data_IF_465443289896
#
_entry.id   IF_465443289896
#
_cell.length_a   1.000
_cell.length_b   1.000
_cell.length_c   1.000
_cell.angle_alpha   90.00
_cell.angle_beta   90.00
_cell.angle_gamma   90.00
#
_symmetry.space_group_name_H-M   'P 1'
#
loop_
_entity.id
_entity.type
_entity.pdbx_description
1 polymer ?
#
# COMPACT_ATOMS: atom_id res chain seq x y z
N UNK A 1 -25.38 -2.79 25.23
CA UNK A 1 -26.40 -3.80 24.91
C UNK A 1 -26.92 -3.73 26.03
N UNK A 2 -28.51 -3.21 26.40
CA UNK A 2 -29.10 -2.51 27.55
C UNK A 2 -29.69 -3.90 28.35
N UNK A 3 -30.00 -4.57 29.26
CA UNK A 3 -30.41 -5.57 29.81
C UNK A 3 -31.49 -4.71 30.97
N UNK A 4 -32.83 -5.24 30.41
CA UNK A 4 -33.94 -4.57 31.30
C UNK A 4 -34.51 -5.54 32.26
N UNK A 5 -33.83 -5.05 33.42
CA UNK A 5 -34.00 -4.93 34.76
C UNK A 5 -34.92 -4.13 35.66
N UNK A 6 -36.38 -4.19 35.38
CA UNK A 6 -36.87 -3.36 36.92
C UNK A 6 -36.77 -1.80 36.06
N UNK A 7 -37.84 -0.49 37.18
CA UNK A 7 -37.13 0.54 36.76
C UNK A 7 -36.48 1.03 37.63
N UNK A 8 -35.07 0.47 37.03
CA UNK A 8 -33.55 1.21 37.62
C UNK A 8 -32.73 1.45 36.07
N UNK A 9 -32.45 2.65 35.80
CA UNK A 9 -31.38 2.89 34.99
C UNK A 9 -30.02 2.40 35.42
N UNK A 10 -29.20 1.30 35.09
CA UNK A 10 -28.00 1.34 35.30
C UNK A 10 -26.97 1.90 33.91
N UNK A 11 -26.03 2.62 34.26
CA UNK A 11 -25.11 3.23 33.49
C UNK A 11 -23.89 2.45 33.61
N UNK A 12 -23.03 1.77 33.01
CA UNK A 12 -21.81 1.09 33.27
C UNK A 12 -21.30 2.70 33.61
N UNK A 13 -20.22 2.50 34.73
CA UNK A 13 -19.56 3.64 34.80
C UNK A 13 -18.32 3.56 34.38
N UNK A 14 -17.74 2.41 34.25
CA UNK A 14 -16.65 1.94 34.09
C UNK A 14 -16.43 0.56 33.20
N UNK A 15 -14.99 0.11 32.72
CA UNK A 15 -15.02 -1.27 32.15
C UNK A 15 -13.02 -1.08 32.50
N UNK A 16 -13.13 -2.46 33.30
CA UNK A 16 -11.63 -2.68 33.25
C UNK A 16 -11.12 -3.63 32.12
N UNK A 17 -10.07 -3.55 31.23
CA UNK A 17 -9.45 -4.61 30.62
C UNK A 17 -8.53 -5.19 30.92
N UNK A 18 -8.06 -6.59 31.48
CA UNK A 18 -7.66 -6.88 31.83
C UNK A 18 -6.82 -7.76 30.75
N UNK A 19 -5.43 -7.87 30.26
CA UNK A 19 -4.37 -8.34 29.17
C UNK A 19 -4.56 -9.46 29.85
N UNK A 20 -4.49 -10.51 30.25
CA UNK A 20 -4.62 -11.80 29.96
C UNK A 20 -3.28 -12.44 29.18
N UNK A 21 -2.15 -12.57 29.96
CA UNK A 21 -1.51 -13.12 28.78
C UNK A 21 -1.36 -14.83 28.93
N UNK A 22 -1.73 -15.54 28.20
CA UNK A 22 -2.34 -16.85 27.95
C UNK A 22 -0.42 -17.15 27.68
N UNK A 23 -0.37 -17.82 28.49
CA UNK A 23 1.17 -18.61 28.22
C UNK A 23 0.79 -20.16 28.20
N UNK A 24 1.17 -20.18 26.86
CA UNK A 24 0.94 -22.10 26.88
C UNK A 24 2.01 -22.87 27.21
N UNK A 25 2.20 -23.46 28.32
CA UNK A 25 3.68 -23.94 28.79
C UNK A 25 3.36 -25.81 28.03
N UNK A 26 2.71 -25.85 27.09
CA UNK A 26 2.78 -26.64 26.68
C UNK A 26 3.90 -27.59 25.69
N UNK A 27 4.57 -28.15 26.10
CA UNK A 27 5.92 -28.11 25.53
C UNK A 27 6.04 -29.16 24.87
N UNK A 28 4.69 -29.71 24.04
CA UNK A 28 4.44 -30.65 22.93
C UNK A 28 4.33 -29.71 21.90
N UNK A 29 3.35 -28.34 21.97
CA UNK A 29 2.98 -27.42 20.89
C UNK A 29 4.21 -26.75 20.58
N UNK A 30 4.94 -26.56 21.83
CA UNK A 30 6.28 -25.40 21.58
C UNK A 30 7.71 -26.34 20.52
N UNK A 31 7.39 -27.56 20.62
CA UNK A 31 8.95 -28.64 20.09
C UNK A 31 7.50 -28.32 18.52
N UNK A 32 6.36 -29.17 18.52
CA UNK A 32 5.80 -29.12 17.01
C UNK A 32 5.84 -27.62 16.62
N UNK A 33 5.99 -26.66 16.93
CA UNK A 33 5.99 -25.14 16.24
C UNK A 33 7.41 -24.80 16.39
N UNK A 34 8.31 -25.12 17.22
CA UNK A 34 9.70 -24.89 16.84
C UNK A 34 10.08 -24.65 15.40
N UNK A 35 10.32 -25.55 14.94
CA UNK A 35 10.95 -26.22 13.44
C UNK A 35 10.18 -24.96 12.48
N UNK A 36 9.16 -24.87 12.39
CA UNK A 36 7.91 -23.58 11.66
C UNK A 36 8.45 -22.44 11.84
N UNK A 37 8.56 -22.05 12.97
CA UNK A 37 9.19 -20.56 13.61
C UNK A 37 10.58 -20.71 13.28
N UNK A 38 11.20 -21.17 13.53
CA UNK A 38 12.99 -21.19 13.37
C UNK A 38 13.27 -20.43 11.87
N UNK A 39 12.30 -21.89 10.20
CA UNK A 39 12.32 -21.62 9.35
C UNK A 39 11.83 -20.36 8.73
N UNK A 40 10.96 -19.74 9.41
CA UNK A 40 10.28 -18.59 9.14
C UNK A 40 10.55 -17.60 9.46
N UNK A 41 11.34 -17.55 10.83
CA UNK A 41 12.19 -16.78 10.94
C UNK A 41 13.65 -16.62 10.46
N UNK A 42 13.84 -17.36 9.67
CA UNK A 42 15.25 -17.44 8.93
C UNK A 42 15.19 -16.48 7.46
N UNK A 43 13.90 -16.87 7.10
CA UNK A 43 13.02 -16.21 5.98
C UNK A 43 13.08 -14.97 6.07
N UNK A 44 12.11 -14.75 7.09
CA UNK A 44 11.75 -13.50 7.83
C UNK A 44 13.29 -12.42 7.96
N UNK A 45 14.09 -12.57 8.37
CA UNK A 45 15.61 -12.02 8.36
C UNK A 45 16.61 -12.13 7.68
N UNK A 46 16.02 -12.68 6.14
CA UNK A 46 16.93 -12.40 5.17
C UNK A 46 16.91 -11.08 4.72
N UNK A 47 17.98 -10.17 4.86
CA UNK A 47 18.38 -8.66 4.03
C UNK A 47 17.57 -8.55 2.64
N UNK A 48 17.21 -7.82 2.47
CA UNK A 48 16.68 -7.89 0.94
C UNK A 48 17.29 -6.35 0.41
N UNK A 49 18.10 -5.27 1.15
CA UNK A 49 18.09 -4.02 0.36
C UNK A 49 18.54 -3.20 1.64
N UNK A 50 19.46 -1.93 1.57
CA UNK A 50 19.69 -1.31 2.94
C UNK A 50 19.22 0.34 2.67
N UNK A 51 18.11 0.50 4.03
CA UNK A 51 17.75 2.48 3.31
C UNK A 51 19.10 3.42 3.77
N UNK A 52 19.33 4.13 2.98
CA UNK A 52 20.23 5.41 3.08
C UNK A 52 19.77 6.54 4.07
N UNK A 53 17.91 6.49 4.41
CA UNK A 53 17.64 7.34 4.98
C UNK A 53 15.78 6.74 5.82
N UNK A 54 15.55 7.27 7.01
CA UNK A 54 14.69 6.40 7.42
C UNK A 54 13.02 6.96 6.12
N UNK A 55 12.74 6.36 5.78
CA UNK A 55 11.54 6.03 4.54
C UNK A 55 10.21 6.47 5.37
N UNK A 56 9.52 7.69 5.69
CA UNK A 56 8.27 7.38 6.12
C UNK A 56 7.10 7.65 5.25
N UNK A 57 6.19 6.80 6.33
CA UNK A 57 4.98 6.86 5.47
C UNK A 57 4.01 8.55 6.00
N UNK A 58 3.68 9.30 4.63
CA UNK A 58 2.93 10.27 5.37
C UNK A 58 2.08 10.58 4.09
N UNK A 59 1.07 11.70 4.16
CA UNK A 59 0.47 12.34 3.32
C UNK A 59 0.39 14.02 3.07
N UNK A 60 0.52 14.83 2.05
CA UNK A 60 0.16 14.54 0.84
C UNK A 60 0.65 13.31 -0.06
N UNK A 61 2.03 13.38 0.10
CA UNK A 61 3.12 12.33 -0.50
C UNK A 61 4.13 11.91 0.88
N UNK A 62 4.75 10.46 0.38
CA UNK A 62 5.93 10.31 1.16
C UNK A 62 6.99 8.96 0.55
N UNK A 63 7.83 9.27 1.26
CA UNK A 63 9.03 8.18 0.31
C UNK A 63 8.90 6.78 0.34
N UNK A 64 7.90 6.40 1.44
CA UNK A 64 7.41 4.89 1.38
C UNK A 64 6.28 4.54 0.50
N UNK A 65 5.82 5.39 0.58
CA UNK A 65 4.21 5.50 -0.39
C UNK A 65 4.76 5.62 -2.30
N UNK A 66 5.85 6.23 -2.95
CA UNK A 66 6.90 6.43 -3.75
C UNK A 66 7.27 5.14 -4.08
N UNK A 67 8.36 4.90 -2.98
CA UNK A 67 8.92 3.50 -3.55
C UNK A 67 8.41 2.19 -3.89
N UNK A 68 6.80 2.50 -3.41
CA UNK A 68 6.03 1.53 -3.61
C UNK A 68 5.31 1.80 -5.13
N UNK A 69 5.05 2.23 -5.34
CA UNK A 69 4.53 3.05 -6.56
C UNK A 69 5.04 3.29 -7.50
N UNK A 70 6.59 3.37 -7.60
CA UNK A 70 7.52 3.36 -8.40
C UNK A 70 7.83 2.04 -8.93
N UNK A 71 8.22 1.10 -7.68
CA UNK A 71 8.75 -0.41 -8.26
C UNK A 71 7.42 -1.01 -8.75
N UNK A 72 5.53 -0.59 -8.63
CA UNK A 72 4.42 -1.08 -9.06
C UNK A 72 4.77 -0.61 -10.84
N UNK A 73 5.30 0.76 -10.80
CA UNK A 73 4.87 0.93 -12.20
C UNK A 73 5.85 0.43 -13.11
N UNK A 74 7.25 -0.23 -12.91
CA UNK A 74 8.11 -0.71 -13.46
C UNK A 74 7.95 -1.94 -13.40
N UNK A 75 7.65 -2.95 -12.46
CA UNK A 75 6.89 -4.04 -12.39
C UNK A 75 5.72 -4.45 -13.71
N UNK A 76 4.96 -3.08 -13.69
CA UNK A 76 3.69 -3.28 -14.66
C UNK A 76 4.16 -3.45 -16.22
N UNK A 77 5.16 -2.56 -16.25
CA UNK A 77 5.75 -2.33 -18.02
C UNK A 77 6.20 -3.76 -18.62
N UNK A 78 6.56 -4.69 -17.79
CA UNK A 78 7.02 -6.21 -17.75
C UNK A 78 5.90 -7.26 -17.79
N UNK A 79 5.23 -6.89 -16.95
CA UNK A 79 3.84 -7.92 -16.08
C UNK A 79 2.73 -8.15 -17.08
N UNK A 80 2.52 -7.00 -17.70
CA UNK A 80 1.07 -6.93 -18.37
C UNK A 80 2.00 -6.44 -20.19
N UNK A 81 0.47 -6.85 -20.73
CA UNK A 81 0.17 -6.84 -22.09
C UNK A 81 0.31 -4.80 -22.44
N UNK A 82 0.14 -4.38 -21.67
CA UNK A 82 0.11 -2.94 -22.15
C UNK A 82 0.91 -2.07 -21.06
N UNK A 83 1.65 -1.21 -21.22
CA UNK A 83 2.63 -0.49 -21.00
C UNK A 83 1.80 0.47 -19.66
N UNK A 84 1.67 0.88 -18.00
CA UNK A 84 1.10 1.78 -17.43
C UNK A 84 1.49 3.19 -17.50
N UNK A 85 -0.03 3.43 -17.34
CA UNK A 85 0.34 5.24 -17.42
C UNK A 85 0.62 5.54 -16.08
N UNK A 86 0.56 5.09 -15.17
CA UNK A 86 0.72 5.64 -14.00
C UNK A 86 0.26 4.42 -12.97
N UNK A 87 0.87 4.41 -11.77
CA UNK A 87 0.36 3.57 -10.69
C UNK A 87 -0.26 4.27 -9.57
N UNK A 88 -1.05 3.50 -8.72
CA UNK A 88 -1.91 4.48 -7.60
C UNK A 88 -1.59 3.36 -6.21
N UNK A 89 -1.95 3.52 -5.01
CA UNK A 89 -1.33 2.53 -3.99
C UNK A 89 -2.70 3.13 -2.89
N UNK A 90 -3.37 2.25 -2.21
CA UNK A 90 -4.46 3.01 -1.30
C UNK A 90 -3.15 2.73 0.22
N UNK A 91 -3.15 4.45 0.57
CA UNK A 91 -2.87 4.53 1.92
C UNK A 91 -2.71 3.94 3.35
N UNK A 92 -4.13 3.58 3.25
CA UNK A 92 -4.66 2.20 4.33
C UNK A 92 -3.55 0.87 3.88
N UNK A 93 -3.47 0.55 2.68
CA UNK A 93 -2.61 -0.60 2.59
C UNK A 93 -0.71 -0.66 3.28
N UNK A 94 -0.25 0.52 3.42
CA UNK A 94 0.59 0.63 4.23
C UNK A 94 0.82 0.76 5.74
N UNK A 95 1.01 -0.53 6.56
CA UNK A 95 0.83 -0.75 7.53
C UNK A 95 1.82 -0.16 8.94
N UNK A 96 2.95 0.23 8.71
CA UNK A 96 3.92 0.61 9.38
C UNK A 96 4.14 2.29 8.81
N UNK A 97 4.02 3.08 9.73
CA UNK A 97 5.03 4.43 9.51
C UNK A 97 6.58 4.73 9.21
N UNK A 98 7.37 3.80 9.43
CA UNK A 98 8.58 4.23 8.51
C UNK A 98 9.04 2.88 8.32
N UNK A 99 10.61 2.62 7.98
CA UNK A 99 11.67 1.80 7.42
C UNK A 99 12.57 2.76 7.76
N UNK A 100 13.08 2.11 8.68
CA UNK A 100 14.47 3.25 9.92
C UNK A 100 15.36 2.90 8.75
N UNK A 101 16.46 4.02 8.88
CA UNK A 101 17.53 3.67 8.23
C UNK A 101 18.39 2.13 8.86
N UNK A 102 18.87 1.94 7.60
CA UNK A 102 19.82 0.40 7.90
C UNK A 102 19.33 -0.53 6.80
N UNK A 103 19.66 -2.04 7.76
CA UNK A 103 19.10 -3.23 6.19
C UNK A 103 17.64 -3.09 6.71
N UNK A 104 16.98 -3.34 5.51
CA UNK A 104 15.73 -3.99 5.10
C UNK A 104 15.89 -5.36 5.20
N UNK A 105 14.62 -6.07 5.63
CA UNK A 105 14.43 -7.25 5.84
C UNK A 105 13.48 -7.50 5.20
N UNK A 106 12.90 -8.60 4.61
CA UNK A 106 11.69 -9.75 4.13
C UNK A 106 10.64 -9.27 5.20
N UNK A 107 10.69 -9.86 6.45
CA UNK A 107 9.86 -9.40 7.34
C UNK A 107 9.41 -8.04 7.82
N UNK A 108 10.14 -6.83 7.22
CA UNK A 108 10.01 -5.54 7.75
C UNK A 108 9.11 -5.29 6.19
N UNK A 109 9.33 -5.97 4.82
CA UNK A 109 7.91 -5.89 4.42
C UNK A 109 6.77 -6.45 4.55
N UNK A 110 6.94 -7.48 5.21
CA UNK A 110 5.49 -8.20 5.41
C UNK A 110 4.98 -7.16 6.14
N UNK A 111 5.37 -6.86 7.26
CA UNK A 111 4.99 -5.87 8.88
C UNK A 111 4.46 -4.65 7.63
N UNK A 112 4.94 -4.18 6.81
CA UNK A 112 4.69 -2.67 5.72
C UNK A 112 3.74 -2.95 4.93
N UNK A 113 3.61 -4.33 4.21
CA UNK A 113 2.87 -5.23 3.17
C UNK A 113 2.15 -6.18 3.53
N UNK A 114 1.14 -6.18 4.82
CA UNK A 114 1.11 -7.78 5.41
C UNK A 114 -0.11 -8.19 4.56
N UNK A 115 -0.91 -8.04 3.90
CA UNK A 115 -1.98 -8.05 3.02
C UNK A 115 -1.65 -9.29 1.63
N UNK A 116 -2.22 -9.79 1.12
CA UNK A 116 -1.99 -10.78 -0.06
C UNK A 116 -3.12 -10.19 -1.18
N UNK A 117 -3.02 -8.57 -1.17
CA UNK A 117 -3.30 -8.44 -2.12
C UNK A 117 -2.78 -8.60 -3.61
N UNK A 118 -2.90 -8.78 -4.42
CA UNK A 118 -2.51 -9.06 -6.35
C UNK A 118 -2.39 -7.51 -6.12
N UNK A 119 -1.29 -7.71 -7.79
CA UNK A 119 -1.06 -6.29 -8.31
C UNK A 119 -1.66 -6.42 -9.95
N UNK A 120 -2.47 -5.37 -9.86
CA UNK A 120 -3.60 -5.59 -11.19
C UNK A 120 -3.92 -4.68 -12.00
N UNK A 121 -3.99 -4.62 -13.29
CA UNK A 121 -4.04 -3.79 -14.16
C UNK A 121 -5.40 -3.17 -14.44
N UNK A 122 -6.22 -1.92 -14.40
CA UNK A 122 -6.75 -1.78 -14.75
C UNK A 122 -7.08 -0.19 -15.69
N UNK A 123 -8.12 -1.22 -16.70
CA UNK A 123 -8.09 -0.22 -17.80
C UNK A 123 -9.16 0.71 -17.86
N UNK A 124 -8.95 2.17 -17.91
CA UNK A 124 -9.97 2.98 -17.82
C UNK A 124 -10.29 3.78 -18.49
N UNK A 125 -11.55 4.72 -19.17
CA UNK A 125 -11.57 5.94 -19.57
C UNK A 125 -11.24 7.21 -19.00
N UNK A 126 -11.15 8.40 -19.45
CA UNK A 126 -10.66 9.63 -18.78
C UNK A 126 -11.68 9.86 -17.65
N UNK A 127 -13.29 9.63 -17.98
CA UNK A 127 -13.98 9.65 -17.25
C UNK A 127 -14.16 9.25 -15.68
N UNK A 128 -13.95 8.00 -16.09
CA UNK A 128 -13.37 6.69 -14.38
C UNK A 128 -12.15 7.59 -14.13
N UNK A 129 -11.39 7.92 -15.14
CA UNK A 129 -9.61 8.28 -14.55
C UNK A 129 -9.84 9.84 -13.39
N UNK A 130 -10.61 10.64 -14.22
CA UNK A 130 -10.69 11.56 -13.28
C UNK A 130 -11.71 11.63 -12.17
N UNK A 131 -12.23 10.56 -11.85
CA UNK A 131 -13.18 10.15 -10.44
C UNK A 131 -12.29 9.03 -9.72
N UNK A 132 -11.08 8.58 -9.92
CA UNK A 132 -9.84 7.88 -9.02
C UNK A 132 -9.27 9.15 -8.82
N UNK A 133 -9.01 9.87 -9.78
CA UNK A 133 -7.96 11.10 -9.01
C UNK A 133 -8.33 12.47 -7.97
N UNK A 134 -9.65 12.38 -8.36
CA UNK A 134 -10.53 13.14 -6.84
C UNK A 134 -10.68 11.99 -5.76
N UNK A 135 -11.01 10.89 -6.22
CA UNK A 135 -10.80 10.62 -4.67
C UNK A 135 -9.55 10.06 -4.19
N UNK A 136 -8.57 9.91 -4.78
CA UNK A 136 -7.39 9.78 -4.49
C UNK A 136 -6.61 11.81 -3.52
N UNK A 137 -7.43 12.90 -4.09
CA UNK A 137 -7.30 14.12 -2.92
C UNK A 137 -8.23 14.12 -2.48
N UNK A 138 -9.23 13.85 -2.46
CA UNK A 138 -10.65 13.95 -1.18
C UNK A 138 -9.82 13.04 -0.22
N UNK A 139 -8.79 11.66 -0.35
CA UNK A 139 -8.39 10.84 0.76
C UNK A 139 -6.94 11.98 0.87
N UNK A 140 -6.74 12.93 0.95
CA UNK A 140 -5.87 14.21 1.89
C UNK A 140 -4.13 13.93 0.67
N UNK A 141 -4.29 13.07 -0.67
CA UNK A 141 -3.14 12.50 -0.99
C UNK A 141 -2.73 10.77 -0.75
N UNK A 142 -3.27 10.09 -1.70
CA UNK A 142 -2.28 8.62 -1.95
C UNK A 142 -1.15 8.09 -2.77
N UNK A 143 -0.28 7.53 -2.17
CA UNK A 143 0.79 7.19 -3.28
C UNK A 143 0.91 6.44 -4.65
N UNK A 144 1.38 7.28 -5.55
CA UNK A 144 1.48 7.50 -6.99
C UNK A 144 2.84 7.70 -7.55
N UNK A 145 2.94 7.16 -8.99
CA UNK A 145 3.65 6.70 -9.50
C UNK A 145 3.34 7.11 -10.88
N UNK A 146 4.53 7.85 -11.45
CA UNK A 146 3.89 8.11 -13.30
C UNK A 146 2.30 9.62 -13.41
N UNK A 147 2.35 9.68 -11.76
CA UNK A 147 1.64 10.99 -11.58
C UNK A 147 1.49 12.13 -10.98
N UNK A 148 1.38 13.64 -11.43
CA UNK A 148 1.68 14.57 -10.43
C UNK A 148 -0.28 15.23 -10.28
N UNK A 149 -0.07 15.63 -9.38
CA UNK A 149 -1.31 16.69 -8.82
C UNK A 149 -1.36 17.67 -7.80
N UNK A 150 -2.19 18.44 -7.90
CA UNK A 150 -2.60 19.72 -6.87
C UNK A 150 -3.92 18.89 -6.25
N UNK A 151 -3.91 19.21 -5.08
CA UNK A 151 -5.23 18.95 -4.35
C UNK A 151 -5.43 20.33 -3.74
N UNK A 152 -6.64 20.59 -4.17
CA UNK A 152 -7.10 21.84 -4.19
C UNK A 152 -9.07 21.53 -3.96
N UNK A 153 -9.32 22.15 -2.71
CA UNK A 153 -10.82 22.10 -2.16
C UNK A 153 -11.05 20.54 -2.34
N UNK A 154 -10.22 19.42 -1.54
CA UNK A 154 -10.20 18.23 -1.44
C UNK A 154 -10.62 17.14 -3.46
N UNK A 155 -10.08 18.05 -4.51
CA UNK A 155 -10.39 18.37 -5.59
C UNK A 155 -8.66 17.80 -6.26
N UNK A 156 -8.73 16.77 -7.31
CA UNK A 156 -7.26 16.85 -8.39
C UNK A 156 -7.80 17.98 -9.08
N UNK A 157 -6.28 18.91 -8.69
CA UNK A 157 -6.28 19.93 -10.22
C UNK A 157 -5.10 19.93 -10.52
N UNK A 158 -4.74 20.43 -11.92
CA UNK A 158 -3.19 20.40 -12.12
C UNK A 158 -2.91 19.17 -12.79
N UNK A 159 -3.41 18.30 -13.04
CA UNK A 159 -3.16 16.68 -13.04
C UNK A 159 -2.39 16.72 -14.34
N UNK A 160 -1.09 15.78 -13.72
CA UNK A 160 -0.08 15.37 -15.02
C UNK A 160 -0.17 14.46 -15.22
N UNK A 161 0.20 13.40 -15.99
CA UNK A 161 0.27 11.46 -16.62
C UNK A 161 1.36 11.49 -17.18
N UNK A 162 2.41 11.28 -16.94
CA UNK A 162 3.40 11.13 -17.42
C UNK A 162 4.12 12.82 -18.11
N UNK A 163 3.97 13.43 -17.06
CA UNK A 163 4.27 14.82 -17.53
C UNK A 163 3.72 15.40 -18.51
N UNK A 164 2.28 15.15 -19.16
CA UNK A 164 1.58 15.51 -20.18
C UNK A 164 0.10 15.86 -19.09
N UNK A 165 -0.65 16.89 -19.48
CA UNK A 165 -1.80 17.17 -19.21
C UNK A 165 -3.23 16.39 -19.52
N UNK A 166 -3.44 16.04 -18.09
CA UNK A 166 -4.47 15.32 -18.07
C UNK A 166 -5.66 14.96 -19.21
N UNK A 167 -5.84 14.07 -19.92
CA UNK A 167 -6.53 14.01 -21.20
C UNK A 167 -8.23 13.40 -20.76
N UNK A 168 -9.02 14.39 -20.53
CA UNK A 168 -10.15 13.34 -20.13
C UNK A 168 -10.90 12.81 -21.58
N UNK A 169 -10.34 12.44 -22.95
CA UNK A 169 -11.11 11.73 -23.80
C UNK A 169 -10.57 10.43 -24.06
N UNK A 170 -8.95 10.39 -23.37
CA UNK A 170 -7.47 9.28 -23.75
C UNK A 170 -8.66 7.98 -22.66
N UNK A 171 -7.97 7.04 -22.75
CA UNK A 171 -7.82 5.95 -22.14
C UNK A 171 -6.69 5.93 -21.11
N UNK A 172 -6.52 4.96 -19.87
CA UNK A 172 -5.47 5.02 -19.04
C UNK A 172 -5.94 3.34 -18.42
N UNK A 173 -4.57 3.14 -18.60
CA UNK A 173 -3.84 1.92 -17.91
C UNK A 173 -3.63 1.98 -17.08
N UNK A 174 -3.63 1.73 -15.59
CA UNK A 174 -3.37 1.98 -14.19
C UNK A 174 -2.80 0.63 -13.35
N UNK A 175 -2.40 0.90 -12.81
CA UNK A 175 -1.62 -0.27 -12.05
C UNK A 175 -2.22 -0.20 -10.46
N UNK A 176 -2.95 -1.06 -9.65
CA UNK A 176 -2.99 -0.44 -8.46
C UNK A 176 -2.97 -2.33 -7.24
N UNK A 177 -3.55 -2.36 -6.85
CA UNK A 177 -3.82 -3.01 -5.76
C UNK A 177 -5.39 -3.88 -6.06
N UNK A 178 -5.25 -5.04 -6.27
CA UNK A 178 -6.93 -5.80 -6.62
C UNK A 178 -7.86 -5.47 -5.56
N UNK A 179 -7.32 -5.32 -3.77
CA UNK A 179 -8.78 -4.81 -2.90
C UNK A 179 -9.53 -3.23 -3.75
N UNK A 180 -8.20 -2.51 -4.73
CA UNK A 180 -8.75 -1.19 -4.94
C UNK A 180 -9.58 -1.22 -6.26
N UNK A 181 -9.60 -1.99 -6.73
CA UNK A 181 -9.91 -2.47 -8.21
C UNK A 181 -10.88 -3.05 -8.27
N UNK A 182 -11.59 -3.96 -7.20
CA UNK A 182 -12.94 -4.23 -6.50
C UNK A 182 -13.26 -3.38 -5.94
N UNK A 183 -13.55 -2.27 -5.51
CA UNK A 183 -14.23 -0.94 -4.97
C UNK A 183 -13.69 -0.82 -3.80
N UNK A 184 -12.64 -1.38 -3.06
CA UNK A 184 -12.01 -0.96 -1.85
C UNK A 184 -11.91 0.54 -1.18
N UNK A 185 -11.77 0.51 -0.58
CA UNK A 185 -11.87 2.24 0.11
C UNK A 185 -13.13 3.37 -0.65
N UNK A 186 -14.23 2.68 -0.83
CA UNK A 186 -15.20 3.13 -1.94
C UNK A 186 -14.71 3.93 -3.15
N UNK A 187 -13.97 2.60 -3.83
CA UNK A 187 -13.63 2.80 -5.36
C UNK A 187 -14.73 2.03 -6.07
N UNK A 188 -16.37 1.88 -6.03
CA UNK A 188 -16.88 0.99 -6.55
C UNK A 188 -17.24 1.27 -7.79
N UNK A 189 -16.56 2.33 -8.27
CA UNK A 189 -17.09 2.84 -9.75
C UNK A 189 -16.29 2.17 -10.52
N UNK A 190 -15.14 1.39 -9.94
CA UNK A 190 -13.92 0.54 -10.93
C UNK A 190 -14.39 -1.04 -10.77
N UNK A 191 -15.53 -1.75 -10.09
CA UNK A 191 -15.98 -2.73 -10.37
C UNK A 191 -16.46 -3.52 -12.04
N UNK A 192 -16.46 -2.70 -12.61
CA UNK A 192 -16.81 -2.94 -14.07
C UNK A 192 -15.92 -2.41 -14.76
N UNK A 193 -14.75 -1.97 -14.56
CA UNK A 193 -13.91 -1.67 -15.43
C UNK A 193 -13.14 -2.91 -15.81
N UNK A 194 -12.56 -3.00 -16.71
CA UNK A 194 -11.39 -4.45 -17.28
C UNK A 194 -10.14 -4.30 -16.58
N UNK A 195 -10.07 -5.37 -15.43
CA UNK A 195 -8.87 -5.74 -15.00
C UNK A 195 -8.02 -7.20 -15.60
N UNK A 196 -7.15 -7.01 -15.70
CA UNK A 196 -5.55 -8.10 -16.04
C UNK A 196 -5.13 -8.62 -14.32
N UNK A 197 -5.06 -9.48 -14.02
CA UNK A 197 -4.61 -10.01 -12.68
C UNK A 197 -3.41 -10.33 -13.12
N UNK A 198 -1.89 -9.98 -12.11
CA UNK A 198 -0.52 -10.49 -12.92
C UNK A 198 -0.41 -11.61 -12.03
N UNK A 199 -1.33 -12.35 -11.07
CA UNK A 199 -1.07 -13.27 -10.20
C UNK A 199 0.15 -12.97 -8.62
N UNK A 200 0.41 -11.82 -8.74
CA UNK A 200 1.38 -11.52 -7.77
C UNK A 200 1.13 -10.90 -6.68
N UNK A 201 1.88 -10.86 -5.47
CA UNK A 201 1.30 -10.18 -4.51
C UNK A 201 2.49 -8.50 -4.83
N UNK A 202 1.23 -7.50 -4.27
CA UNK A 202 2.26 -6.21 -4.48
C UNK A 202 3.55 -6.60 -3.35
N UNK A 203 3.33 -7.10 -2.24
CA UNK A 203 4.37 -7.28 -1.01
C UNK A 203 5.51 -7.99 -2.39
N UNK A 204 5.15 -9.39 -2.86
CA UNK A 204 6.45 -9.98 -3.34
C UNK A 204 7.06 -9.20 -4.56
N UNK A 205 5.90 -8.23 -5.54
CA UNK A 205 6.71 -7.34 -6.13
C UNK A 205 7.45 -6.30 -5.56
N UNK A 206 7.41 -5.84 -4.55
CA UNK A 206 8.06 -4.56 -3.77
C UNK A 206 9.23 -5.34 -2.97
N UNK A 207 9.46 -6.44 -3.08
CA UNK A 207 10.25 -7.18 -2.33
C UNK A 207 11.44 -7.78 -3.38
N UNK A 208 10.84 -8.18 -4.69
CA UNK A 208 11.69 -7.80 -5.78
C UNK A 208 12.56 -6.54 -6.05
N UNK A 209 11.55 -5.77 -6.33
CA UNK A 209 12.08 -4.64 -6.28
C UNK A 209 13.15 -3.54 -5.86
N UNK A 210 13.20 -3.73 -4.63
CA UNK A 210 13.73 -3.80 -3.57
C UNK A 210 15.43 -4.46 -3.55
N UNK A 211 14.99 -5.68 -3.66
CA UNK A 211 16.12 -6.64 -3.94
C UNK A 211 16.93 -6.26 -5.25
N UNK A 212 16.20 -6.17 -6.41
CA UNK A 212 17.11 -5.66 -7.62
C UNK A 212 17.93 -4.17 -7.67
N UNK A 213 16.81 -2.81 -7.22
CA UNK A 213 17.56 -1.59 -6.58
C UNK A 213 18.72 -1.65 -5.91
N UNK A 214 18.93 -2.64 -4.74
CA UNK A 214 20.03 -2.91 -4.04
C UNK A 214 21.48 -3.84 -4.51
N UNK A 215 20.53 -4.60 -6.06
CA UNK A 215 21.80 -5.51 -6.67
C UNK A 215 23.47 -5.02 -6.45
N UNK A 216 23.34 -3.66 -6.73
CA UNK A 216 24.78 -2.55 -6.19
C UNK A 216 25.88 -2.70 -4.90
N UNK A 217 24.63 -2.83 -3.84
CA UNK A 217 24.90 -2.98 -2.22
C UNK A 217 25.18 -1.47 -2.21
N UNK A 218 24.39 -0.72 -2.83
CA UNK A 218 24.25 0.52 -2.32
C UNK A 218 23.26 0.61 -1.39
N UNK A 219 23.10 1.57 -0.95
CA UNK A 219 21.72 2.18 0.26
C UNK A 219 21.21 2.80 -0.89
N UNK A 220 19.74 2.40 -0.67
CA UNK A 220 18.62 3.14 -1.64
C UNK A 220 17.97 4.24 -0.86
N UNK A 221 18.35 5.46 -1.70
CA UNK A 221 18.00 6.69 -1.20
C UNK A 221 16.44 6.97 -2.22
N UNK A 222 15.56 7.46 -1.19
CA UNK A 222 13.91 7.67 -0.98
C UNK A 222 13.86 8.92 -0.76
N UNK A 223 13.45 9.79 -2.09
CA UNK A 223 12.83 10.89 -1.55
C UNK A 223 11.66 11.51 -2.28
N UNK A 224 10.84 12.35 -1.19
CA UNK A 224 9.86 12.70 -2.31
C UNK A 224 9.99 13.73 -3.11
N UNK A 225 9.40 14.08 -4.54
CA UNK A 225 9.68 14.78 -5.66
C UNK A 225 8.31 15.80 -5.85
N UNK A 226 7.42 15.81 -4.72
CA UNK A 226 6.46 16.80 -5.00
C UNK A 226 5.40 16.19 -6.27
N UNK A 227 4.92 15.11 -6.20
CA UNK A 227 4.08 14.16 -7.19
C UNK A 227 2.69 14.66 -6.24
N UNK A 228 2.30 14.94 -5.57
CA UNK A 228 1.43 15.80 -4.84
C UNK A 228 1.97 16.96 -3.62
N UNK A 229 0.98 18.20 -4.14
CA UNK A 229 1.23 19.47 -3.92
C UNK A 229 -0.21 19.42 -3.04
N UNK A 230 -0.83 20.30 -1.83
CA UNK A 230 -1.80 20.61 -1.08
C UNK A 230 -1.60 21.70 -1.28
N UNK A 231 -2.89 22.74 -1.78
CA UNK A 231 -2.94 24.26 -1.48
C UNK A 231 -4.22 24.34 -0.22
#
# INVERSE_FOLDING_TARGET
>A
MSLLAGCRYYQATGYTYEQIQVQSDDTLLQCIIAPYREGLQAEMEKVIGQAAQDWKKGKPESAIGNLITDIMLEAGDTLFQHKPDFAVYNYGGIRIDAIYKGEVTKGKIFELLPFDNTMVMVTLDGYSTARLLNKLAAAGGWPQSGLQLTISNEAAVDVLVQGQPFDTSAVYHVVMNDYMARGGDGLEMLTDASLEDAGITVRDIVIRGIENRSAGGEALSIETDNRTISE
#
